data_IF_898885388075
#
_entry.id   IF_898885388075
#
_cell.length_a   1.000
_cell.length_b   1.000
_cell.length_c   1.000
_cell.angle_alpha   90.00
_cell.angle_beta   90.00
_cell.angle_gamma   90.00
#
_symmetry.space_group_name_H-M   'P 1'
#
loop_
_entity.id
_entity.type
_entity.pdbx_description
1 polymer ?
#
# COMPACT_ATOMS: atom_id res chain seq x y z
N UNK A 1 -25.29 6.33 20.10
CA UNK A 1 -23.54 6.88 19.80
C UNK A 1 -23.08 5.40 20.61
N UNK A 2 -23.43 4.37 20.09
CA UNK A 2 -22.98 2.83 20.66
C UNK A 2 -22.59 2.09 19.51
N UNK A 3 -22.75 2.17 18.23
CA UNK A 3 -22.46 1.42 16.83
C UNK A 3 -21.33 1.44 16.59
N UNK A 4 -20.09 2.43 17.05
CA UNK A 4 -18.79 2.50 16.66
C UNK A 4 -17.79 2.07 17.52
N UNK A 5 -17.63 1.07 18.77
CA UNK A 5 -17.04 0.58 19.55
C UNK A 5 -17.02 -0.85 19.19
N UNK A 6 -18.12 -1.58 18.30
CA UNK A 6 -17.71 -2.69 18.07
C UNK A 6 -17.45 -3.26 16.39
N UNK A 7 -16.87 -2.24 16.18
CA UNK A 7 -16.31 -2.78 14.53
C UNK A 7 -14.87 -3.19 14.83
N UNK A 8 -15.24 -4.63 15.42
CA UNK A 8 -14.23 -5.46 14.97
C UNK A 8 -12.96 -5.08 14.09
N UNK A 9 -11.83 -4.90 14.45
CA UNK A 9 -10.91 -4.14 13.23
C UNK A 9 -10.14 -5.86 13.13
N UNK A 10 -10.39 -6.53 11.91
CA UNK A 10 -9.87 -7.66 11.32
C UNK A 10 -8.85 -7.31 10.84
N UNK A 11 -8.14 -6.44 11.13
CA UNK A 11 -6.71 -6.31 10.88
C UNK A 11 -5.54 -7.25 11.36
N UNK A 12 -6.47 -8.56 12.31
CA UNK A 12 -5.68 -9.44 12.54
C UNK A 12 -5.74 -10.57 11.84
N UNK A 13 -6.39 -10.34 10.68
CA UNK A 13 -6.70 -11.14 9.07
C UNK A 13 -5.51 -10.84 8.82
N UNK A 14 -5.03 -9.49 8.47
CA UNK A 14 -3.16 -9.55 8.23
C UNK A 14 -2.21 -10.52 8.83
N UNK A 15 -2.29 -10.68 9.67
CA UNK A 15 -1.37 -11.16 10.89
C UNK A 15 -1.92 -13.15 9.82
N UNK A 16 -2.58 -13.64 9.15
CA UNK A 16 -3.05 -14.56 9.30
C UNK A 16 -2.35 -15.02 7.95
N UNK A 17 -3.12 -13.68 6.94
CA UNK A 17 -3.25 -13.93 5.22
C UNK A 17 -1.61 -13.72 4.84
N UNK A 18 -0.87 -13.35 5.59
CA UNK A 18 0.79 -12.54 5.39
C UNK A 18 1.28 -13.91 5.36
N UNK A 19 1.59 -14.26 6.55
CA UNK A 19 2.05 -15.66 7.26
C UNK A 19 1.99 -16.52 6.03
N UNK A 20 0.64 -17.01 5.86
CA UNK A 20 0.25 -17.70 4.95
C UNK A 20 0.66 -17.81 3.22
N UNK A 21 0.12 -16.53 2.85
CA UNK A 21 1.33 -16.43 1.62
C UNK A 21 2.74 -16.61 1.87
N UNK A 22 3.54 -16.00 2.98
CA UNK A 22 4.99 -16.69 2.51
C UNK A 22 5.21 -18.04 3.24
N UNK A 23 4.39 -18.83 3.76
CA UNK A 23 4.59 -20.32 3.86
C UNK A 23 4.57 -21.00 2.45
N UNK A 24 3.28 -20.25 1.63
CA UNK A 24 3.36 -20.66 0.10
C UNK A 24 4.25 -20.68 -0.53
N UNK A 25 4.60 -19.48 -0.20
CA UNK A 25 6.39 -19.00 -1.02
C UNK A 25 7.65 -20.10 -1.00
N UNK A 26 7.52 -20.24 0.81
CA UNK A 26 8.79 -20.93 0.96
C UNK A 26 8.48 -22.78 0.65
N UNK A 27 7.57 -23.11 0.51
CA UNK A 27 7.10 -24.16 -0.07
C UNK A 27 7.16 -23.92 -1.69
N UNK A 28 6.52 -23.58 -2.83
CA UNK A 28 6.73 -23.25 -4.06
C UNK A 28 8.73 -22.91 -4.03
N UNK A 29 9.18 -22.35 -3.21
CA UNK A 29 10.72 -22.43 -3.48
C UNK A 29 11.09 -23.77 -3.48
N UNK A 30 11.04 -24.41 -2.23
CA UNK A 30 11.51 -25.76 -2.00
C UNK A 30 11.81 -27.02 -3.23
N UNK A 31 10.12 -26.18 -3.25
CA UNK A 31 9.91 -27.45 -4.61
C UNK A 31 10.76 -27.24 -5.78
N UNK A 32 10.90 -26.29 -6.30
CA UNK A 32 12.01 -26.22 -7.60
C UNK A 32 13.19 -25.87 -7.01
N UNK A 33 13.70 -25.71 -5.46
CA UNK A 33 14.83 -26.24 -5.21
C UNK A 33 15.33 -28.21 -5.37
N UNK A 34 14.39 -28.48 -5.20
CA UNK A 34 14.13 -29.75 -5.00
C UNK A 34 13.97 -30.46 -6.42
N UNK A 35 13.31 -29.88 -7.15
CA UNK A 35 13.15 -30.41 -8.83
C UNK A 35 14.50 -29.74 -9.64
N UNK A 36 15.63 -29.01 -9.11
CA UNK A 36 16.62 -28.38 -9.81
C UNK A 36 17.17 -29.60 -8.99
N UNK A 37 18.17 -30.07 -7.90
CA UNK A 37 18.87 -31.24 -6.86
C UNK A 37 18.28 -32.63 -8.07
N UNK A 38 17.10 -32.96 -8.36
CA UNK A 38 16.93 -33.64 -9.38
C UNK A 38 17.27 -33.25 -10.63
N UNK A 39 18.13 -32.59 -11.13
CA UNK A 39 18.65 -32.65 -12.12
C UNK A 39 17.86 -32.36 -13.26
N UNK A 40 16.53 -31.68 -13.32
CA UNK A 40 15.62 -31.43 -14.45
C UNK A 40 15.98 -29.48 -14.86
N UNK A 41 16.75 -29.68 -16.20
CA UNK A 41 16.72 -28.25 -16.65
C UNK A 41 16.15 -27.20 -16.33
N UNK A 42 14.57 -27.90 -16.03
CA UNK A 42 13.52 -26.53 -16.02
C UNK A 42 13.60 -26.08 -14.29
N UNK A 43 14.89 -26.75 -13.79
CA UNK A 43 14.60 -26.34 -12.36
C UNK A 43 15.90 -25.22 -11.77
N UNK A 44 16.56 -24.63 -13.05
CA UNK A 44 17.34 -23.71 -13.20
C UNK A 44 16.43 -22.62 -13.21
N UNK A 45 15.72 -22.15 -14.17
CA UNK A 45 14.84 -21.30 -15.12
C UNK A 45 14.13 -21.07 -13.81
N UNK A 46 13.22 -22.08 -12.95
CA UNK A 46 12.78 -21.84 -11.96
C UNK A 46 13.12 -21.84 -10.49
N UNK A 47 14.35 -21.87 -10.71
CA UNK A 47 15.36 -21.03 -9.41
C UNK A 47 15.45 -19.63 -9.25
N UNK A 48 15.20 -18.64 -9.93
CA UNK A 48 15.08 -17.41 -10.39
C UNK A 48 14.30 -17.03 -10.46
N UNK A 49 13.43 -17.45 -11.38
CA UNK A 49 11.68 -16.90 -11.88
C UNK A 49 11.28 -17.19 -10.82
N UNK A 50 10.98 -18.04 -9.95
CA UNK A 50 9.67 -17.88 -8.66
C UNK A 50 10.16 -16.97 -7.71
N UNK A 51 11.59 -16.97 -7.26
CA UNK A 51 11.98 -15.81 -6.32
C UNK A 51 11.57 -14.57 -6.72
N UNK A 52 12.06 -14.51 -7.76
CA UNK A 52 11.64 -12.92 -8.36
C UNK A 52 10.11 -12.87 -8.91
N UNK A 53 9.57 -13.44 -9.48
CA UNK A 53 8.28 -13.40 -9.39
C UNK A 53 7.35 -13.04 -8.28
N UNK A 54 7.98 -13.74 -7.19
CA UNK A 54 6.95 -13.45 -5.94
C UNK A 54 8.09 -12.49 -5.29
N UNK A 55 9.30 -11.88 -5.33
CA UNK A 55 9.27 -10.67 -4.64
C UNK A 55 9.17 -9.30 -5.62
N UNK A 56 8.83 -9.11 -6.83
CA UNK A 56 8.07 -8.99 -7.73
C UNK A 56 5.94 -9.11 -7.28
N UNK A 57 5.93 -9.90 -6.89
CA UNK A 57 4.64 -9.58 -6.71
C UNK A 57 4.59 -9.38 -4.95
N UNK A 58 5.27 -9.56 -4.26
CA UNK A 58 5.08 -8.78 -2.86
C UNK A 58 5.56 -7.50 -2.22
N UNK A 59 6.25 -6.95 -3.24
CA UNK A 59 6.80 -5.58 -3.38
C UNK A 59 5.87 -4.85 -4.10
N UNK A 60 5.68 -5.47 -5.53
CA UNK A 60 5.05 -4.43 -6.59
C UNK A 60 3.34 -5.02 -6.64
N UNK A 61 2.88 -5.99 -6.22
CA UNK A 61 1.52 -6.24 -6.69
C UNK A 61 0.90 -5.29 -5.70
N UNK A 62 -0.59 -5.12 -6.14
CA UNK A 62 -1.23 -4.06 -5.66
C UNK A 62 -1.76 -4.55 -4.08
N UNK A 63 -0.74 -5.11 -2.98
CA UNK A 63 -1.51 -5.59 -2.09
C UNK A 63 -2.03 -4.29 -0.63
N UNK A 64 -2.08 -2.91 -1.28
CA UNK A 64 -2.47 -2.35 -0.72
C UNK A 64 -4.20 -2.49 -1.14
N UNK A 65 -4.64 -3.38 -1.60
CA UNK A 65 -5.81 -3.43 -2.05
C UNK A 65 -6.54 -4.74 -0.87
N UNK A 66 -5.28 -5.26 -0.31
CA UNK A 66 -5.43 -6.65 0.85
C UNK A 66 -5.13 -6.22 1.63
N UNK A 67 -4.29 -5.57 1.92
CA UNK A 67 -3.66 -5.06 3.24
C UNK A 67 -3.21 -4.00 3.38
N UNK A 68 -3.97 -2.67 3.55
CA UNK A 68 -3.38 -1.41 3.32
C UNK A 68 -2.06 -1.18 4.06
N UNK A 69 -2.71 -1.42 5.51
CA UNK A 69 -1.70 -0.95 6.92
C UNK A 69 -0.41 -1.58 6.72
N UNK A 70 -0.56 -2.83 6.15
CA UNK A 70 0.65 -3.50 5.91
C UNK A 70 1.67 -2.95 4.95
N UNK A 71 1.26 -2.75 4.10
CA UNK A 71 1.84 -2.38 2.72
C UNK A 71 2.18 -0.44 3.28
N UNK A 72 1.82 -0.15 3.82
CA UNK A 72 2.20 1.28 4.52
C UNK A 72 3.29 1.44 5.15
N UNK A 73 3.26 0.02 5.93
CA UNK A 73 4.46 0.07 6.93
C UNK A 73 5.41 -0.49 6.65
N UNK A 74 5.51 -1.03 5.49
CA UNK A 74 6.32 -1.46 4.55
C UNK A 74 7.47 -0.76 4.26
N UNK A 75 6.51 0.49 3.82
CA UNK A 75 6.97 1.24 2.97
C UNK A 75 7.22 2.63 3.50
N UNK A 76 6.80 2.97 4.70
CA UNK A 76 6.87 3.98 5.77
C UNK A 76 8.09 4.94 5.36
N UNK A 77 8.99 4.36 5.06
CA UNK A 77 10.43 4.84 5.16
C UNK A 77 10.18 5.63 3.36
N UNK A 78 9.88 5.51 2.62
CA UNK A 78 9.56 5.75 1.22
C UNK A 78 8.57 7.18 1.00
N UNK A 79 7.18 6.45 1.77
CA UNK A 79 6.75 7.77 1.79
C UNK A 79 7.23 9.29 2.80
N UNK A 80 7.78 8.76 4.14
CA UNK A 80 8.36 9.98 4.95
C UNK A 80 9.58 10.74 3.54
N UNK A 81 10.14 9.71 2.42
CA UNK A 81 11.19 10.21 1.91
C UNK A 81 10.25 11.32 0.89
N UNK A 82 8.81 10.99 0.10
CA UNK A 82 8.21 11.30 -0.65
C UNK A 82 7.19 12.45 0.19
N UNK A 83 7.07 12.96 1.23
CA UNK A 83 7.12 14.27 1.91
C UNK A 83 8.03 15.29 1.33
N UNK A 84 9.46 14.85 1.06
CA UNK A 84 10.31 15.90 1.38
C UNK A 84 10.19 16.68 -0.46
N UNK A 85 10.05 15.37 -1.16
CA UNK A 85 9.74 16.01 -2.54
C UNK A 85 8.86 17.07 -2.61
N UNK A 86 9.10 18.07 -3.62
CA UNK A 86 8.91 19.16 -4.66
C UNK A 86 7.59 18.12 -5.35
N UNK A 87 6.24 18.33 -5.46
CA UNK A 87 5.81 17.84 -6.59
C UNK A 87 4.78 18.81 -7.52
N UNK A 88 5.08 20.16 -7.17
CA UNK A 88 4.50 21.47 -7.68
C UNK A 88 3.02 21.66 -7.06
N UNK A 89 2.97 22.52 -7.50
CA UNK A 89 1.59 23.56 -7.24
C UNK A 89 0.16 22.76 -7.59
N UNK A 90 0.12 21.70 -8.56
CA UNK A 90 -0.97 21.44 -9.48
C UNK A 90 -1.74 20.24 -8.34
N UNK A 91 -2.83 21.09 -8.79
CA UNK A 91 -3.32 19.18 -7.57
C UNK A 91 -3.66 18.07 -7.54
N UNK A 92 -2.77 17.70 -8.45
CA UNK A 92 -2.42 16.39 -9.29
C UNK A 92 -0.77 16.12 -9.07
N UNK A 93 -0.33 16.46 -8.26
CA UNK A 93 1.03 16.56 -8.48
C UNK A 93 1.91 15.19 -8.91
N UNK A 94 3.06 15.06 -9.63
CA UNK A 94 3.93 13.98 -9.99
C UNK A 94 5.22 13.41 -9.00
N UNK A 95 5.09 12.09 -8.57
CA UNK A 95 6.35 11.62 -7.63
C UNK A 95 7.64 11.35 -8.94
N UNK A 96 8.54 11.69 -8.17
CA UNK A 96 9.84 11.21 -9.36
C UNK A 96 9.52 10.04 -9.32
N UNK A 97 10.59 9.23 -10.35
CA UNK A 97 10.23 8.10 -11.03
C UNK A 97 10.72 7.14 -10.13
N UNK A 98 11.28 6.91 -8.85
CA UNK A 98 11.63 5.89 -8.09
C UNK A 98 10.76 5.97 -6.94
N UNK A 99 9.85 6.55 -6.82
CA UNK A 99 8.67 7.01 -5.71
C UNK A 99 7.56 6.54 -6.54
N UNK A 100 7.02 6.61 -7.83
CA UNK A 100 5.91 6.51 -8.55
C UNK A 100 4.94 5.40 -8.38
N UNK A 101 5.92 4.14 -7.90
CA UNK A 101 5.02 2.64 -7.37
C UNK A 101 4.52 2.81 -6.16
N UNK A 102 4.28 4.17 -5.14
CA UNK A 102 3.84 3.97 -4.08
C UNK A 102 2.62 4.28 -4.36
N UNK A 103 2.07 4.97 -5.63
CA UNK A 103 0.82 5.55 -5.73
C UNK A 103 0.34 5.60 -6.83
N UNK A 104 -1.29 5.61 -7.13
CA UNK A 104 -1.43 5.19 -8.32
C UNK A 104 -1.44 6.52 -9.53
N UNK A 105 -0.80 5.96 -10.85
CA UNK A 105 -0.30 6.69 -11.53
C UNK A 105 1.05 7.63 -11.16
N UNK A 106 1.70 7.11 -10.03
CA UNK A 106 2.91 8.02 -9.50
C UNK A 106 2.23 9.51 -9.06
N UNK A 107 0.93 9.67 -8.70
CA UNK A 107 0.36 10.80 -8.35
C UNK A 107 0.42 10.85 -7.01
N UNK A 108 0.45 12.55 -6.65
CA UNK A 108 0.31 13.07 -5.22
C UNK A 108 -0.19 14.01 -5.08
N UNK A 109 -0.88 14.31 -4.24
CA UNK A 109 -1.44 16.22 -3.78
C UNK A 109 -1.20 16.33 -2.26
N UNK A 110 -0.76 17.99 -2.72
CA UNK A 110 -0.61 18.55 -1.30
C UNK A 110 -2.04 19.91 -0.87
N UNK A 111 -1.95 19.99 0.51
CA UNK A 111 -2.70 20.71 0.58
C UNK A 111 -2.21 22.15 1.52
N UNK A 112 -2.88 23.02 1.45
CA UNK A 112 -2.17 24.49 1.74
C UNK A 112 -1.75 24.22 3.17
N UNK A 113 -2.09 23.74 3.10
CA UNK A 113 -1.68 23.21 5.34
C UNK A 113 -0.91 22.50 5.17
N UNK A 114 0.00 21.97 4.31
CA UNK A 114 1.30 20.74 4.42
C UNK A 114 0.73 19.59 4.49
N UNK A 115 -0.72 19.10 4.53
CA UNK A 115 -0.98 17.92 3.81
C UNK A 115 -0.86 17.31 3.11
N UNK A 116 -0.83 15.54 2.59
CA UNK A 116 -0.19 15.37 1.97
C UNK A 116 -1.01 14.14 1.45
N UNK A 117 -1.93 14.03 0.03
CA UNK A 117 -2.37 12.64 -0.29
C UNK A 117 -1.38 11.81 -1.13
N UNK A 118 -1.70 10.27 -1.29
CA UNK A 118 -0.95 9.23 -1.81
C UNK A 118 -2.00 8.54 -2.47
N UNK A 119 -2.54 8.24 -3.32
CA UNK A 119 -3.65 7.72 -3.69
C UNK A 119 -3.29 6.41 -4.26
N UNK A 120 -3.97 5.09 -3.70
CA UNK A 120 -3.63 3.93 -3.88
C UNK A 120 -4.73 3.47 -4.94
N UNK A 121 -5.68 4.05 -5.67
CA UNK A 121 -6.51 3.99 -6.13
C UNK A 121 -7.21 5.21 -6.89
N UNK A 122 -7.88 5.37 -7.71
CA UNK A 122 -8.73 6.43 -7.98
C UNK A 122 -9.73 5.67 -9.04
N UNK A 123 -11.05 5.90 -8.82
CA UNK A 123 -12.54 5.75 -9.31
C UNK A 123 -12.92 6.89 -10.41
N UNK A 124 -13.68 6.39 -11.08
CA UNK A 124 -14.86 7.49 -12.04
C UNK A 124 -16.33 7.51 -11.26
N UNK A 125 -16.59 8.55 -11.38
CA UNK A 125 -16.53 10.24 -12.21
C UNK A 125 -15.27 10.35 -11.03
N UNK A 126 -15.17 10.49 -9.63
CA UNK A 126 -14.16 11.32 -8.97
C UNK A 126 -14.20 10.70 -7.55
N UNK A 127 -13.53 9.39 -7.45
CA UNK A 127 -13.37 8.99 -5.44
C UNK A 127 -11.68 8.65 -5.52
N UNK A 128 -11.14 8.88 -4.83
CA UNK A 128 -10.08 7.61 -4.29
C UNK A 128 -9.85 7.17 -3.05
N UNK A 129 -9.25 6.41 -2.73
CA UNK A 129 -8.59 6.31 -1.48
C UNK A 129 -6.63 5.80 -1.50
N UNK A 130 -6.26 6.41 -0.29
CA UNK A 130 -5.06 6.27 -0.52
C UNK A 130 -4.67 6.65 0.99
N UNK A 131 -3.39 6.59 1.24
CA UNK A 131 -2.82 7.29 2.38
C UNK A 131 -2.39 9.19 2.75
N UNK A 132 -2.91 9.18 4.19
CA UNK A 132 -2.90 10.94 3.90
C UNK A 132 -1.72 11.28 5.00
N UNK A 133 -0.89 11.99 4.95
CA UNK A 133 -0.22 12.50 6.04
C UNK A 133 -1.15 14.15 6.01
N UNK A 134 -1.20 14.17 7.37
CA UNK A 134 -2.01 15.47 8.11
C UNK A 134 -1.35 15.88 9.38
N UNK A 135 -0.16 16.57 9.07
CA UNK A 135 0.29 17.31 10.46
C UNK A 135 -0.59 17.71 11.43
N UNK A 136 -1.90 18.52 11.23
CA UNK A 136 -2.80 19.24 12.04
C UNK A 136 -3.81 18.01 12.67
N UNK A 137 -3.75 16.81 12.21
CA UNK A 137 -4.30 16.00 13.27
C UNK A 137 -5.57 14.93 12.30
N UNK A 138 -6.93 14.45 12.11
CA UNK A 138 -7.49 14.07 11.85
C UNK A 138 -7.34 14.52 9.95
N UNK A 139 -7.94 13.76 9.34
CA UNK A 139 -7.96 14.45 7.74
C UNK A 139 -9.36 13.89 7.38
N UNK A 140 -10.35 14.31 7.92
CA UNK A 140 -11.89 13.93 8.20
C UNK A 140 -12.25 15.02 7.30
N UNK A 141 -13.35 14.19 6.31
CA UNK A 141 -13.94 15.46 5.50
C UNK A 141 -13.06 16.30 4.20
N UNK A 142 -11.37 15.71 4.32
CA UNK A 142 -10.80 16.16 3.01
C UNK A 142 -11.00 15.54 2.07
N UNK A 143 -10.99 16.43 0.95
CA UNK A 143 -11.51 15.67 -0.46
C UNK A 143 -10.41 15.25 -0.95
N UNK A 144 -10.22 13.48 -1.55
CA UNK A 144 -9.55 12.86 -2.31
C UNK A 144 -10.19 12.64 -3.20
N UNK A 145 -10.11 13.38 -4.60
CA UNK A 145 -10.28 13.63 -5.88
C UNK A 145 -11.76 13.30 -5.70
N UNK A 146 -12.65 14.53 -5.45
CA UNK A 146 -14.08 13.74 -5.39
C UNK A 146 -14.72 12.96 -4.37
N UNK A 147 -14.13 12.62 -3.45
CA UNK A 147 -14.63 11.78 -2.59
C UNK A 147 -14.23 12.58 -1.21
N UNK A 148 -14.72 12.99 0.15
CA UNK A 148 -14.36 13.13 1.17
C UNK A 148 -13.93 11.91 2.04
N UNK A 149 -12.58 11.81 2.62
CA UNK A 149 -12.45 11.59 3.88
C UNK A 149 -13.22 11.20 4.80
N UNK A 150 -13.77 10.21 4.93
CA UNK A 150 -15.07 9.27 5.75
C UNK A 150 -14.16 8.50 6.88
N UNK A 151 -14.37 8.60 8.17
CA UNK A 151 -13.59 7.17 8.97
C UNK A 151 -12.37 6.92 9.01
N UNK A 152 -11.36 7.97 9.23
CA UNK A 152 -10.23 8.19 9.12
C UNK A 152 -9.06 6.81 9.75
N UNK A 153 -8.36 6.28 9.32
CA UNK A 153 -7.85 4.97 10.27
C UNK A 153 -6.34 5.93 10.55
N UNK A 154 -5.78 5.70 11.64
CA UNK A 154 -4.78 6.15 12.06
C UNK A 154 -3.65 4.57 11.83
N UNK A 155 -2.39 5.17 10.85
CA UNK A 155 -1.45 4.53 10.84
C UNK A 155 -0.41 4.82 11.76
N UNK A 156 -0.13 5.61 12.70
CA UNK A 156 0.91 6.15 13.59
C UNK A 156 1.11 7.28 13.24
N UNK A 157 1.68 7.67 13.77
CA UNK A 157 2.19 9.29 13.81
C UNK A 157 1.20 10.33 13.11
N UNK A 158 1.40 11.27 12.00
CA UNK A 158 1.07 11.86 11.48
C UNK A 158 -0.19 11.21 10.20
N UNK A 159 0.38 10.17 10.17
CA UNK A 159 -0.56 9.13 8.98
C UNK A 159 -1.18 8.80 9.31
N UNK A 160 -2.70 8.38 8.40
CA UNK A 160 -3.97 8.41 8.21
C UNK A 160 -4.37 7.38 7.30
N UNK A 161 -4.83 6.46 7.03
CA UNK A 161 -5.94 5.77 5.64
C UNK A 161 -7.35 6.40 5.33
N UNK A 162 -7.64 6.57 4.70
CA UNK A 162 -9.47 6.62 4.05
C UNK A 162 -9.21 6.52 2.44
N UNK A 163 -11.03 5.92 2.60
CA UNK A 163 -11.17 5.17 0.75
C UNK A 163 -10.78 3.79 0.81
N UNK A 164 -9.91 3.37 2.25
CA UNK A 164 -9.00 1.64 1.62
C UNK A 164 -9.99 1.05 2.59
N UNK A 165 -10.13 -0.38 2.48
CA UNK A 165 -10.23 -1.19 3.28
C UNK A 165 -9.61 -1.21 4.80
N UNK A 166 -10.56 -1.01 5.34
CA UNK A 166 -9.80 -0.77 6.84
C UNK A 166 -11.14 -2.06 7.53
N UNK A 167 -10.55 -3.46 7.41
CA UNK A 167 -10.89 -4.65 7.88
C UNK A 167 -10.32 -4.53 9.69
#
# INVERSE_FOLDING_TARGET
MLHSFLRMNWWILDLLIVPIAWICFVAGFVLVLTGFIRGGAAGLLGLVVVPVMVAATAVIGAWWWIAPQTWFSMHRALYEQALRVDIGDDYYGRLPVHLRFLTEGGLASQWSDGARFFPQWTGIPDDAGGFIHSPSGSPEGRDMYGMGCTDPVPLGGQWWMCGMRSW
#
